data_IF_759400903017
#
_entry.id   IF_759400903017
#
_cell.length_a   1.000
_cell.length_b   1.000
_cell.length_c   1.000
_cell.angle_alpha   90.00
_cell.angle_beta   90.00
_cell.angle_gamma   90.00
#
_symmetry.space_group_name_H-M   'P 1'
#
loop_
_entity.id
_entity.type
_entity.pdbx_description
1 polymer ?
#
# COMPACT_ATOMS: atom_id res chain seq x y z
N UNK A 1 -52.04 3.90 -10.67
CA UNK A 1 -51.00 3.41 -11.50
C UNK A 1 -49.96 4.26 -11.58
N UNK A 2 -50.05 5.62 -11.32
CA UNK A 2 -49.15 6.26 -11.44
C UNK A 2 -47.91 6.04 -9.98
N UNK A 3 -48.43 5.86 -9.28
CA UNK A 3 -47.65 5.64 -7.63
C UNK A 3 -46.52 4.50 -8.12
N UNK A 4 -47.22 3.53 -8.57
CA UNK A 4 -46.69 2.12 -8.86
C UNK A 4 -45.63 2.54 -9.74
N UNK A 5 -45.57 3.45 -10.72
CA UNK A 5 -44.33 3.56 -11.84
C UNK A 5 -43.13 4.18 -11.36
N UNK A 6 -43.45 5.15 -10.29
CA UNK A 6 -42.52 6.10 -9.39
C UNK A 6 -42.23 5.21 -8.39
N UNK A 7 -42.45 3.74 -7.58
CA UNK A 7 -41.85 3.49 -6.95
C UNK A 7 -41.13 2.21 -7.33
N UNK A 8 -41.40 2.28 -8.77
CA UNK A 8 -40.01 1.03 -9.73
C UNK A 8 -39.11 2.03 -9.79
N UNK A 9 -39.27 3.07 -10.68
CA UNK A 9 -38.21 4.00 -10.78
C UNK A 9 -37.53 4.44 -10.00
N UNK A 10 -37.69 4.62 -8.42
CA UNK A 10 -37.24 4.75 -7.47
C UNK A 10 -35.91 3.98 -7.17
N UNK A 11 -36.33 2.44 -7.06
CA UNK A 11 -36.11 0.86 -6.84
C UNK A 11 -34.92 1.06 -7.58
N UNK A 12 -34.94 1.02 -8.83
CA UNK A 12 -34.40 0.80 -10.55
C UNK A 12 -33.35 1.57 -10.08
N UNK A 13 -33.42 2.64 -9.80
CA UNK A 13 -32.37 4.03 -9.35
C UNK A 13 -31.69 3.17 -8.07
N UNK A 14 -32.38 3.23 -7.19
CA UNK A 14 -31.19 2.81 -5.94
C UNK A 14 -30.30 1.12 -6.38
N UNK A 15 -30.35 0.20 -7.11
CA UNK A 15 -30.16 -0.48 -7.44
C UNK A 15 -29.11 -0.12 -8.67
N UNK A 16 -29.33 0.91 -9.16
CA UNK A 16 -28.00 1.13 -10.18
C UNK A 16 -26.93 1.85 -9.10
N UNK A 17 -27.57 2.66 -8.25
CA UNK A 17 -26.62 3.56 -7.52
C UNK A 17 -25.57 2.72 -6.13
N UNK A 18 -26.11 1.27 -5.67
CA UNK A 18 -25.90 0.30 -4.90
C UNK A 18 -24.49 -0.29 -5.81
N UNK A 19 -24.71 -0.86 -6.98
CA UNK A 19 -23.70 -1.66 -7.93
C UNK A 19 -23.04 -0.84 -8.60
N UNK A 20 -22.77 0.88 -8.62
CA UNK A 20 -21.94 1.48 -8.88
C UNK A 20 -20.69 1.61 -7.82
N UNK A 21 -21.38 1.71 -6.48
CA UNK A 21 -20.55 1.76 -5.21
C UNK A 21 -19.74 0.73 -5.08
N UNK A 22 -20.38 -0.52 -5.77
CA UNK A 22 -19.59 -1.27 -5.63
C UNK A 22 -18.46 -2.25 -6.04
N UNK A 23 -18.51 -1.18 -7.87
CA UNK A 23 -17.54 -1.14 -8.72
C UNK A 23 -16.49 0.20 -8.12
N UNK A 24 -16.86 1.04 -7.49
CA UNK A 24 -15.94 1.96 -6.90
C UNK A 24 -14.46 1.59 -5.48
N UNK A 25 -14.90 0.20 -5.66
CA UNK A 25 -13.89 -0.50 -4.82
C UNK A 25 -12.66 -0.81 -6.25
N UNK A 26 -11.93 0.08 -5.69
CA UNK A 26 -10.47 0.12 -5.97
C UNK A 26 -9.97 -0.99 -6.87
N UNK A 27 -10.33 -2.04 -8.01
CA UNK A 27 -9.82 -2.75 -8.54
C UNK A 27 -8.73 -3.12 -8.21
N UNK A 28 -7.79 -3.81 -7.39
CA UNK A 28 -6.79 -4.42 -6.86
C UNK A 28 -5.96 -4.74 -8.57
N UNK A 29 -4.91 -3.55 -8.58
CA UNK A 29 -4.37 -3.41 -9.72
C UNK A 29 -3.96 -4.86 -9.81
N UNK A 30 -3.66 -5.75 -10.89
CA UNK A 30 -3.77 -7.46 -10.79
C UNK A 30 -2.27 -7.57 -11.29
N UNK A 31 -1.71 -7.73 -9.93
CA UNK A 31 -0.28 -7.61 -9.82
C UNK A 31 0.72 -9.30 -9.86
N UNK A 32 0.18 -10.06 -10.94
CA UNK A 32 0.15 -11.27 -11.54
C UNK A 32 1.42 -11.27 -11.85
N UNK A 33 1.88 -9.77 -12.62
CA UNK A 33 2.82 -9.96 -13.65
C UNK A 33 4.19 -10.28 -12.35
N UNK A 34 4.14 -9.49 -10.99
CA UNK A 34 5.43 -9.94 -10.09
C UNK A 34 4.99 -11.28 -9.60
N UNK A 35 3.80 -11.94 -9.93
CA UNK A 35 3.73 -13.28 -9.15
C UNK A 35 4.43 -14.09 -10.41
N UNK A 36 4.18 -14.01 -11.85
CA UNK A 36 5.37 -14.67 -12.61
C UNK A 36 6.51 -14.05 -12.56
N UNK A 37 7.06 -13.16 -11.96
CA UNK A 37 8.65 -13.44 -11.92
C UNK A 37 8.62 -13.84 -11.04
N UNK A 38 7.73 -14.75 -9.98
CA UNK A 38 8.55 -15.46 -8.47
C UNK A 38 8.46 -14.14 -7.23
N UNK A 39 7.87 -13.14 -7.15
CA UNK A 39 7.62 -12.08 -6.64
C UNK A 39 6.90 -13.47 -5.40
N UNK A 40 6.87 -13.07 -4.13
CA UNK A 40 6.17 -14.19 -2.37
C UNK A 40 4.70 -13.37 -2.26
N UNK A 41 3.85 -13.91 -2.69
CA UNK A 41 2.46 -13.05 -2.24
C UNK A 41 2.26 -12.33 -1.38
N UNK A 42 2.90 -12.48 -0.40
CA UNK A 42 2.92 -11.36 1.21
C UNK A 42 3.63 -9.88 0.22
N UNK A 43 4.29 -10.08 -0.63
CA UNK A 43 5.09 -9.00 -1.01
C UNK A 43 4.18 -8.40 -2.06
N UNK A 44 3.50 -9.46 -2.86
CA UNK A 44 2.57 -8.67 -4.05
C UNK A 44 1.61 -7.68 -2.82
N UNK A 45 1.16 -8.41 -2.01
CA UNK A 45 -0.20 -7.99 -1.69
C UNK A 45 0.22 -6.60 -0.71
N UNK A 46 1.31 -6.64 -0.24
CA UNK A 46 2.26 -5.46 0.15
C UNK A 46 2.30 -4.21 -0.78
N UNK A 47 2.72 -4.47 -2.25
CA UNK A 47 2.77 -3.61 -3.18
C UNK A 47 1.62 -2.74 -3.38
N UNK A 48 0.91 -4.01 -3.28
CA UNK A 48 -0.65 -3.55 -3.80
C UNK A 48 -1.27 -2.54 -2.50
N UNK A 49 -1.35 -2.69 -1.25
CA UNK A 49 -1.47 -2.18 0.03
C UNK A 49 -0.88 -0.92 -0.25
N UNK A 50 0.39 -0.49 -0.26
CA UNK A 50 1.22 0.66 -0.20
C UNK A 50 0.77 1.64 -1.73
N UNK A 51 0.04 0.73 -2.43
CA UNK A 51 -0.18 1.96 -3.98
C UNK A 51 -1.71 2.27 -3.52
N UNK A 52 -2.65 1.53 -3.02
CA UNK A 52 -3.73 2.10 -2.52
C UNK A 52 -4.03 2.94 -1.30
N UNK A 53 -3.17 2.59 -0.17
CA UNK A 53 -2.51 3.83 0.48
C UNK A 53 -2.06 4.97 0.19
N UNK A 54 -1.31 5.22 -0.94
CA UNK A 54 -0.47 6.32 -0.79
C UNK A 54 -1.56 7.40 -2.05
N UNK A 55 -2.52 7.03 -2.30
CA UNK A 55 -3.68 7.70 -2.98
C UNK A 55 -4.61 8.47 -2.04
N UNK A 56 -4.47 7.94 -0.79
CA UNK A 56 -5.05 7.98 0.26
C UNK A 56 -4.37 9.40 1.46
N UNK A 57 -3.02 9.05 1.04
CA UNK A 57 -1.38 9.85 1.88
C UNK A 57 -1.43 11.34 1.64
N UNK A 58 -1.04 12.01 2.59
CA UNK A 58 -1.03 13.56 2.74
C UNK A 58 -0.22 14.03 1.71
N UNK A 59 1.41 13.36 1.77
CA UNK A 59 2.25 13.62 1.57
C UNK A 59 2.85 13.30 0.07
N UNK A 60 2.62 11.79 -0.33
CA UNK A 60 2.53 11.73 -1.26
C UNK A 60 1.36 11.18 -2.46
N UNK A 61 1.41 10.99 -3.96
CA UNK A 61 0.50 11.14 -4.58
C UNK A 61 0.63 9.54 -5.35
N UNK A 62 1.51 9.20 -5.51
CA UNK A 62 2.19 7.86 -6.40
C UNK A 62 2.88 6.71 -5.95
N UNK A 63 3.20 6.11 -6.03
CA UNK A 63 4.02 4.67 -5.74
C UNK A 63 5.16 4.61 -6.78
N UNK A 64 6.21 4.14 -7.25
CA UNK A 64 6.93 3.38 -7.89
C UNK A 64 8.01 2.36 -7.19
N UNK A 65 7.20 1.10 -7.23
CA UNK A 65 8.25 -0.57 -6.58
C UNK A 65 9.08 -0.97 -8.01
N UNK A 66 10.05 -0.41 -8.53
CA UNK A 66 10.91 -1.72 -9.35
C UNK A 66 11.04 -2.84 -9.14
N UNK A 67 11.30 -3.70 -10.44
CA UNK A 67 10.66 -5.10 -9.87
C UNK A 67 11.60 -5.93 -9.77
N UNK A 68 13.10 -5.54 -9.43
CA UNK A 68 14.09 -5.90 -8.99
C UNK A 68 14.08 -5.46 -7.26
N UNK A 69 13.44 -4.33 -7.11
CA UNK A 69 13.56 -4.22 -5.67
C UNK A 69 12.61 -5.10 -4.90
N UNK A 70 10.91 -5.26 -5.77
CA UNK A 70 10.14 -6.37 -5.09
C UNK A 70 10.86 -7.53 -5.50
N UNK A 71 11.77 -8.11 -6.10
CA UNK A 71 11.98 -9.22 -5.89
C UNK A 71 13.24 -9.43 -4.70
N UNK A 72 13.47 -8.01 -4.69
CA UNK A 72 15.22 -7.88 -3.18
C UNK A 72 13.71 -7.93 -1.66
N UNK A 73 12.73 -7.50 -1.47
CA UNK A 73 12.20 -7.39 -0.39
C UNK A 73 12.34 -8.52 0.74
N UNK A 74 12.99 -7.86 1.71
CA UNK A 74 12.76 -8.97 2.65
C UNK A 74 11.99 -8.82 3.71
N UNK A 75 11.42 -9.97 4.13
CA UNK A 75 10.58 -10.68 4.78
C UNK A 75 11.45 -10.93 6.40
N UNK A 76 10.76 -10.03 7.28
CA UNK A 76 11.52 -10.41 8.67
C UNK A 76 10.01 -11.10 9.57
N UNK A 77 10.12 -12.29 9.91
CA UNK A 77 9.42 -13.12 10.66
C UNK A 77 9.38 -12.41 11.80
N UNK A 78 8.69 -11.98 12.57
CA UNK A 78 8.67 -11.86 14.28
C UNK A 78 9.26 -12.83 14.86
N UNK A 79 10.84 -13.13 14.96
CA UNK A 79 11.50 -13.69 15.99
C UNK A 79 10.33 -13.20 17.29
N UNK A 80 10.19 -13.81 18.84
CA UNK A 80 9.81 -13.31 19.54
C UNK A 80 10.24 -11.71 20.66
N UNK A 81 10.26 -11.25 19.66
CA UNK A 81 11.46 -9.55 20.25
C UNK A 81 11.24 -8.75 20.03
N UNK A 82 10.37 -7.48 20.11
CA UNK A 82 10.39 -6.60 20.49
C UNK A 82 10.32 -5.60 18.91
N UNK A 83 9.97 -6.14 18.17
CA UNK A 83 9.97 -5.06 16.75
C UNK A 83 9.28 -3.79 17.29
N UNK A 84 9.47 -2.51 17.18
CA UNK A 84 8.98 -1.81 17.64
C UNK A 84 8.11 -1.17 15.87
N UNK A 85 6.63 -0.89 16.01
CA UNK A 85 6.02 -0.90 14.82
C UNK A 85 6.43 0.48 14.09
N UNK A 86 7.41 0.23 12.88
CA UNK A 86 8.20 1.54 12.52
C UNK A 86 7.42 2.75 12.07
N UNK A 87 6.32 3.51 13.05
CA UNK A 87 5.76 4.66 12.91
C UNK A 87 4.70 4.34 12.05
N UNK A 88 4.06 4.09 12.28
CA UNK A 88 2.17 4.24 12.44
C UNK A 88 2.06 5.34 13.34
N UNK A 89 1.19 6.79 13.19
CA UNK A 89 1.03 7.39 14.33
C UNK A 89 0.48 6.57 16.27
N UNK A 90 1.25 7.29 17.13
CA UNK A 90 1.07 6.79 18.53
C UNK A 90 0.19 6.51 18.87
N UNK A 91 -1.19 5.92 18.24
CA UNK A 91 -2.45 5.84 18.80
C UNK A 91 -2.94 4.35 18.03
N UNK A 92 -2.46 3.55 17.02
CA UNK A 92 -3.10 2.30 17.21
C UNK A 92 -2.40 1.39 18.05
N UNK A 93 -3.46 0.52 18.28
CA UNK A 93 -3.31 -0.63 19.16
C UNK A 93 -2.54 -1.57 18.30
N UNK A 94 -1.26 -2.23 19.13
CA UNK A 94 -0.17 -2.94 18.41
C UNK A 94 -0.75 -4.06 18.51
N UNK A 95 -1.87 -4.64 17.21
CA UNK A 95 -1.94 -6.24 16.50
C UNK A 95 -0.86 -6.86 16.45
N UNK A 96 -1.07 -8.22 16.71
CA UNK A 96 -0.13 -8.99 16.24
C UNK A 96 0.39 -9.00 14.96
N UNK A 97 1.69 -8.77 14.65
CA UNK A 97 2.25 -8.58 13.68
C UNK A 97 2.72 -10.49 13.54
N UNK A 98 2.50 -11.25 12.38
CA UNK A 98 3.21 -11.91 11.78
C UNK A 98 4.37 -12.10 11.23
N UNK A 99 4.51 -11.11 10.34
CA UNK A 99 5.51 -10.37 9.14
C UNK A 99 5.85 -8.99 8.88
N UNK A 100 7.00 -9.04 8.73
CA UNK A 100 7.28 -7.66 8.40
C UNK A 100 7.61 -7.25 7.07
N UNK A 101 7.09 -6.49 5.72
CA UNK A 101 7.77 -6.85 5.22
C UNK A 101 8.92 -5.58 4.63
N UNK A 102 9.53 -5.46 4.12
CA UNK A 102 10.55 -4.19 3.86
C UNK A 102 10.77 -4.15 2.30
N UNK A 103 10.68 -3.73 2.08
CA UNK A 103 10.91 -2.86 0.37
C UNK A 103 11.33 -1.51 -0.04
N UNK A 104 11.93 -0.93 -1.18
CA UNK A 104 12.42 -0.11 -1.78
C UNK A 104 11.78 0.40 -2.76
N UNK A 105 11.28 1.86 -2.70
CA UNK A 105 10.32 2.11 -3.28
C UNK A 105 10.60 3.45 -3.93
N UNK A 106 10.33 4.05 -4.96
CA UNK A 106 9.98 5.96 -5.20
C UNK A 106 8.46 6.53 -4.57
N UNK A 107 8.53 7.20 -4.02
CA UNK A 107 7.28 8.65 -4.09
C UNK A 107 7.26 9.53 -4.81
N UNK A 108 6.18 9.15 -5.53
CA UNK A 108 5.79 11.06 -6.08
C UNK A 108 5.38 11.53 -4.70
N UNK A 109 6.43 13.13 -4.55
CA UNK A 109 5.51 14.25 -3.53
C UNK A 109 4.47 14.85 -4.36
N UNK A 110 3.59 14.80 -3.69
CA UNK A 110 2.08 15.08 -3.75
C UNK A 110 2.11 16.85 -3.84
N UNK A 111 1.71 17.60 -5.70
CA UNK A 111 1.82 18.79 -6.12
C UNK A 111 3.01 19.07 -6.41
N UNK A 112 3.95 18.35 -6.65
CA UNK A 112 5.43 17.96 -7.12
C UNK A 112 5.72 16.91 -7.94
N UNK A 113 6.75 17.95 -9.29
CA UNK A 113 7.45 16.69 -10.32
C UNK A 113 8.42 16.10 -9.83
N UNK A 114 8.42 15.56 -8.24
CA UNK A 114 9.40 15.35 -7.88
C UNK A 114 9.56 14.01 -6.95
N UNK A 115 10.32 13.07 -7.63
CA UNK A 115 10.69 11.82 -6.94
C UNK A 115 11.20 11.37 -6.19
N UNK A 116 11.57 10.88 -4.81
CA UNK A 116 12.02 10.75 -3.87
C UNK A 116 12.54 8.90 -3.51
N UNK A 117 13.39 8.50 -3.12
CA UNK A 117 13.63 6.98 -2.92
C UNK A 117 13.03 7.04 -1.10
N UNK A 118 12.74 6.18 -1.23
CA UNK A 118 11.48 5.49 0.03
C UNK A 118 12.19 4.20 0.44
N UNK A 119 11.62 3.77 1.90
CA UNK A 119 11.60 2.47 2.09
C UNK A 119 9.98 2.87 3.10
N UNK A 120 9.88 1.42 2.24
CA UNK A 120 8.39 0.67 2.33
C UNK A 120 8.12 -0.68 3.20
N UNK A 121 7.33 -0.20 4.47
CA UNK A 121 7.04 -0.82 5.28
C UNK A 121 5.52 -1.34 5.32
N UNK A 122 5.29 -2.97 5.38
CA UNK A 122 4.00 -3.34 5.43
C UNK A 122 4.31 -4.43 6.75
N UNK A 123 3.49 -4.09 7.44
CA UNK A 123 2.39 -4.96 8.87
C UNK A 123 1.95 -6.20 8.34
N UNK A 124 1.92 -7.46 8.27
CA UNK A 124 1.10 -8.42 8.11
C UNK A 124 0.48 -9.23 9.39
N UNK A 125 -0.52 -9.99 9.38
CA UNK A 125 -1.42 -10.41 10.18
C UNK A 125 -2.20 -11.17 9.49
N UNK A 126 -2.10 -13.00 9.36
CA UNK A 126 -2.84 -13.82 8.95
C UNK A 126 -2.39 -14.21 7.44
N UNK A 127 -1.27 -13.63 7.18
CA UNK A 127 -1.29 -13.00 5.20
C UNK A 127 -1.96 -11.88 4.63
N UNK A 128 -2.45 -11.20 5.89
CA UNK A 128 -3.08 -10.37 5.24
C UNK A 128 -2.41 -8.62 5.46
N UNK A 129 -2.72 -7.77 4.99
CA UNK A 129 -1.46 -6.55 5.48
C UNK A 129 -2.57 -5.97 6.39
N UNK A 130 -1.95 -5.18 7.79
CA UNK A 130 -2.53 -4.54 8.47
C UNK A 130 -2.13 -3.50 9.11
N UNK A 131 -1.01 -2.89 8.33
CA UNK A 131 -0.71 -1.30 8.51
C UNK A 131 0.24 -1.53 7.35
N UNK A 132 0.30 -0.35 6.95
CA UNK A 132 1.75 0.27 6.12
C UNK A 132 2.34 1.76 6.22
N UNK A 133 3.54 1.85 5.70
CA UNK A 133 4.43 3.01 6.37
C UNK A 133 5.47 3.28 5.58
N UNK A 134 5.44 4.69 4.98
CA UNK A 134 7.15 5.15 3.92
C UNK A 134 8.01 6.27 4.30
N UNK A 135 9.03 5.74 4.91
CA UNK A 135 9.75 6.60 4.91
C UNK A 135 10.92 6.88 4.06
N UNK A 136 11.10 8.49 3.88
CA UNK A 136 12.79 8.88 3.23
C UNK A 136 13.73 8.33 3.58
N UNK A 137 14.00 7.80 2.08
CA UNK A 137 15.60 7.32 2.61
C UNK A 137 16.34 8.54 2.18
N UNK A 138 17.02 9.05 3.59
CA UNK A 138 18.14 9.87 3.48
C UNK A 138 19.52 9.40 2.35
N UNK A 139 19.63 10.37 1.38
CA UNK A 139 20.94 9.90 0.84
C UNK A 139 21.84 10.28 1.84
N UNK A 140 22.55 9.60 2.60
CA UNK A 140 23.58 9.96 2.95
C UNK A 140 24.56 9.85 1.78
N UNK A 141 25.03 11.41 1.42
CA UNK A 141 26.17 12.11 0.91
C UNK A 141 27.34 11.91 1.61
N UNK A 142 28.04 10.83 1.33
CA UNK A 142 28.87 10.08 1.62
C UNK A 142 30.25 11.22 0.97
N UNK A 143 30.30 12.62 1.67
CA UNK A 143 31.49 13.42 1.14
C UNK A 143 32.67 13.15 1.50
N UNK A 144 33.10 11.65 0.68
CA UNK A 144 34.92 11.13 0.94
C UNK A 144 35.77 12.96 0.61
N UNK A 145 36.66 13.41 1.22
CA UNK A 145 37.42 14.55 0.42
C UNK A 145 38.34 13.45 0.19
N UNK A 146 38.57 13.76 -1.56
CA UNK A 146 39.39 13.32 -2.40
C UNK A 146 40.87 14.24 -2.00
N UNK A 147 41.82 13.46 -1.75
CA UNK A 147 43.41 13.55 -0.84
C UNK A 147 43.87 14.89 -1.70
#
# INVERSE_FOLDING_TARGET
MKFMTLACALLALFWISLSVQAQMQPQAEDYEYLRRIRVPDAVVNCVAALDQWVHKAERYDSLLVPDRRALSARIEEPAQSNVTPASANANTPSSPIDSLIHLRAFAKIRGKYAWVPVRATCNVWHSHVVGVALAPRSLHTTTTPIH
#
